data_IF_044011545387
#
_entry.id   IF_044011545387
#
_cell.length_a   1.000
_cell.length_b   1.000
_cell.length_c   1.000
_cell.angle_alpha   90.00
_cell.angle_beta   90.00
_cell.angle_gamma   90.00
#
_symmetry.space_group_name_H-M   'P 1'
#
loop_
_entity.id
_entity.type
_entity.pdbx_description
1 polymer ?
#
# COMPACT_ATOMS: atom_id res chain seq x y z
N UNK A 1 -36.40 -23.94 8.96
CA UNK A 1 -35.27 -23.33 7.41
C UNK A 1 -34.33 -23.52 8.58
N UNK A 2 -32.77 -23.93 7.76
CA UNK A 2 -31.75 -24.32 8.58
C UNK A 2 -30.90 -23.00 8.73
N UNK A 3 -30.23 -23.06 10.14
CA UNK A 3 -29.82 -21.48 10.44
C UNK A 3 -28.33 -21.23 9.61
N UNK A 4 -28.17 -20.08 9.11
CA UNK A 4 -26.84 -19.78 8.10
C UNK A 4 -26.14 -19.31 9.38
N UNK A 5 -24.41 -20.00 9.06
CA UNK A 5 -23.59 -19.87 9.63
C UNK A 5 -22.40 -19.02 9.08
N UNK A 6 -22.08 -17.74 9.18
CA UNK A 6 -21.29 -17.19 8.99
C UNK A 6 -19.69 -17.76 9.19
N UNK A 7 -18.81 -17.70 7.77
CA UNK A 7 -17.00 -18.41 8.14
C UNK A 7 -16.16 -17.48 7.00
N UNK A 8 -15.33 -17.45 7.82
CA UNK A 8 -14.03 -16.70 7.26
C UNK A 8 -13.04 -18.05 6.64
N UNK A 9 -12.67 -18.03 5.42
CA UNK A 9 -11.57 -19.16 4.91
C UNK A 9 -10.08 -18.07 4.87
N UNK A 10 -9.14 -19.67 5.43
CA UNK A 10 -7.64 -19.07 4.83
C UNK A 10 -7.09 -20.03 4.00
N UNK A 11 -6.17 -19.41 3.43
CA UNK A 11 -5.46 -20.29 2.05
C UNK A 11 -4.28 -21.06 2.78
N UNK A 12 -4.16 -22.09 2.45
CA UNK A 12 -3.28 -22.64 2.95
C UNK A 12 -2.43 -23.25 2.16
N UNK A 13 -2.79 -23.54 0.55
CA UNK A 13 -1.60 -24.00 -0.67
C UNK A 13 -2.24 -23.69 -1.91
N UNK A 14 -1.27 -23.25 -2.36
CA UNK A 14 -1.65 -22.96 -3.84
C UNK A 14 -0.65 -23.95 -4.95
N UNK A 15 -1.44 -24.14 -5.90
CA UNK A 15 -1.09 -25.61 -7.17
C UNK A 15 -0.65 -24.29 -8.01
N UNK A 16 0.40 -23.42 -8.93
CA UNK A 16 0.47 -22.76 -10.27
C UNK A 16 0.61 -23.82 -11.15
N UNK A 17 -0.42 -23.64 -12.33
CA UNK A 17 -0.41 -24.20 -13.62
C UNK A 17 0.46 -23.55 -14.71
N UNK A 18 0.68 -23.56 -15.92
CA UNK A 18 0.80 -22.40 -17.07
C UNK A 18 -0.42 -21.59 -17.62
N UNK A 19 -1.41 -22.11 -16.83
CA UNK A 19 -2.48 -21.57 -17.41
C UNK A 19 -3.55 -21.65 -16.32
N UNK A 20 -3.77 -21.00 -15.03
CA UNK A 20 -4.29 -21.47 -14.00
C UNK A 20 -3.61 -21.10 -12.40
N UNK A 21 -4.74 -21.22 -11.67
CA UNK A 21 -3.85 -21.72 -10.34
C UNK A 21 -5.33 -22.59 -9.89
N UNK A 22 -4.41 -24.04 -8.67
CA UNK A 22 -5.52 -24.54 -7.88
C UNK A 22 -5.40 -24.36 -6.21
N UNK A 23 -6.34 -23.42 -5.70
CA UNK A 23 -5.66 -22.80 -4.40
C UNK A 23 -6.96 -23.75 -3.50
N UNK A 24 -6.23 -23.99 -2.31
CA UNK A 24 -6.57 -24.76 -1.30
C UNK A 24 -6.92 -23.66 -0.01
N UNK A 25 -8.02 -23.95 0.52
CA UNK A 25 -8.39 -23.00 1.66
C UNK A 25 -8.79 -24.08 2.74
N UNK A 26 -9.11 -23.23 4.08
CA UNK A 26 -9.52 -23.66 5.60
C UNK A 26 -10.32 -23.11 6.22
N UNK A 27 -10.97 -23.41 6.54
CA UNK A 27 -12.52 -23.44 7.17
C UNK A 27 -12.78 -23.80 8.38
N UNK A 28 -12.81 -22.82 9.24
CA UNK A 28 -12.94 -23.20 10.78
C UNK A 28 -13.67 -22.73 11.27
N UNK A 29 -14.98 -23.72 12.43
CA UNK A 29 -16.42 -22.78 12.30
C UNK A 29 -16.78 -23.64 13.71
N UNK A 30 -17.71 -22.51 14.49
CA UNK A 30 -18.79 -23.96 15.09
C UNK A 30 -19.94 -23.61 14.77
N UNK A 31 -20.37 -24.85 14.69
CA UNK A 31 -21.87 -25.38 14.60
C UNK A 31 -22.74 -25.92 15.44
N UNK A 32 -24.12 -25.93 15.78
CA UNK A 32 -24.88 -26.94 16.71
C UNK A 32 -25.11 -28.28 16.03
N UNK A 33 -25.74 -28.96 16.57
CA UNK A 33 -25.98 -30.47 15.84
C UNK A 33 -26.91 -30.16 14.94
N UNK A 34 -27.17 -30.90 14.15
CA UNK A 34 -28.61 -30.48 13.13
C UNK A 34 -28.11 -29.98 11.77
N UNK A 35 -28.70 -29.69 10.86
CA UNK A 35 -28.77 -29.44 9.55
C UNK A 35 -28.74 -28.17 9.44
N UNK A 36 -27.78 -27.20 8.46
CA UNK A 36 -27.25 -25.79 8.72
C UNK A 36 -26.87 -25.47 7.24
N UNK A 37 -26.65 -24.20 7.10
CA UNK A 37 -26.24 -24.04 5.85
C UNK A 37 -24.39 -22.78 6.30
N UNK A 38 -23.44 -23.23 6.01
CA UNK A 38 -22.55 -22.34 6.03
C UNK A 38 -22.26 -21.37 4.88
N UNK A 39 -22.12 -20.18 4.96
CA UNK A 39 -22.05 -19.08 4.19
C UNK A 39 -20.43 -18.34 4.12
N UNK A 40 -19.45 -18.79 3.34
CA UNK A 40 -17.58 -18.48 3.04
C UNK A 40 -18.13 -16.82 2.11
N UNK A 41 -18.16 -15.97 2.19
CA UNK A 41 -17.96 -14.45 1.48
C UNK A 41 -16.94 -14.28 1.74
N UNK A 42 -15.66 -15.23 1.13
CA UNK A 42 -14.45 -14.18 1.19
C UNK A 42 -13.62 -14.83 -0.29
N UNK A 43 -14.38 -15.29 -0.63
CA UNK A 43 -13.88 -15.80 -2.57
C UNK A 43 -13.57 -14.89 -2.82
N UNK A 44 -12.40 -15.18 -4.21
CA UNK A 44 -12.41 -14.38 -5.07
C UNK A 44 -13.64 -14.38 -6.63
N UNK A 45 -14.03 -13.54 -7.14
CA UNK A 45 -14.93 -13.38 -8.02
C UNK A 45 -14.86 -14.27 -8.97
N UNK A 46 -13.14 -14.66 -9.30
CA UNK A 46 -13.39 -15.57 -10.56
C UNK A 46 -12.84 -16.95 -10.50
N UNK A 47 -13.70 -17.24 -9.61
CA UNK A 47 -13.62 -18.97 -9.27
C UNK A 47 -14.55 -19.25 -10.45
N UNK A 48 -13.64 -20.76 -10.33
CA UNK A 48 -14.56 -22.01 -12.19
C UNK A 48 -15.36 -22.47 -10.93
N UNK A 49 -16.98 -22.43 -11.27
CA UNK A 49 -17.75 -23.16 -10.45
C UNK A 49 -17.67 -25.02 -10.43
N UNK A 50 -17.44 -25.30 -11.28
CA UNK A 50 -17.55 -26.64 -12.10
C UNK A 50 -15.95 -27.65 -11.35
N UNK A 51 -14.79 -26.56 -10.96
CA UNK A 51 -13.92 -26.93 -10.05
C UNK A 51 -13.87 -27.10 -8.53
N UNK A 52 -14.65 -26.52 -7.90
CA UNK A 52 -14.88 -26.60 -6.69
C UNK A 52 -14.71 -27.80 -5.95
N UNK A 53 -14.07 -28.21 -5.23
CA UNK A 53 -14.46 -29.67 -4.43
C UNK A 53 -14.03 -29.12 -2.62
N UNK A 54 -15.16 -29.92 -2.25
CA UNK A 54 -15.45 -29.69 -0.90
C UNK A 54 -15.08 -31.13 -0.01
N UNK A 55 -14.21 -30.76 1.37
CA UNK A 55 -14.09 -32.31 2.07
C UNK A 55 -14.08 -31.36 3.21
N UNK A 56 -14.84 -32.63 4.49
CA UNK A 56 -15.11 -32.34 5.74
C UNK A 56 -14.59 -34.09 6.12
N UNK A 57 -13.66 -33.85 7.61
CA UNK A 57 -13.75 -34.95 8.15
C UNK A 57 -15.46 -35.22 9.14
N UNK A 58 -15.58 -33.56 9.20
CA UNK A 58 -16.39 -34.02 10.81
C UNK A 58 -17.83 -33.92 9.98
N UNK A 59 -18.35 -33.72 8.83
CA UNK A 59 -19.56 -32.86 8.55
C UNK A 59 -20.04 -33.70 7.56
N UNK A 60 -21.57 -34.00 7.41
CA UNK A 60 -22.40 -34.99 6.22
C UNK A 60 -22.44 -33.25 5.29
N UNK A 61 -21.66 -33.31 4.08
CA UNK A 61 -21.94 -31.90 3.01
C UNK A 61 -23.10 -32.44 2.11
N UNK A 62 -23.70 -31.75 1.59
CA UNK A 62 -25.06 -31.68 0.98
C UNK A 62 -24.86 -30.82 -0.10
N UNK A 63 -25.69 -30.09 -1.19
CA UNK A 63 -25.42 -29.02 -2.07
C UNK A 63 -25.07 -28.03 -1.86
N UNK A 64 -24.51 -27.48 -2.83
CA UNK A 64 -23.36 -25.84 -2.74
C UNK A 64 -23.64 -25.05 -3.39
N UNK A 65 -24.08 -23.57 -3.80
CA UNK A 65 -24.39 -22.93 -4.65
C UNK A 65 -23.17 -22.34 -4.09
N UNK A 66 -22.45 -21.47 -5.90
CA UNK A 66 -21.59 -20.05 -5.55
C UNK A 66 -22.68 -19.24 -5.69
N UNK A 67 -22.48 -17.71 -5.25
CA UNK A 67 -23.59 -16.62 -5.35
C UNK A 67 -22.27 -15.55 -5.08
N UNK A 68 -23.24 -14.41 -6.37
CA UNK A 68 -22.68 -13.62 -6.67
C UNK A 68 -23.16 -12.45 -6.33
N UNK A 69 -24.69 -12.32 -6.31
CA UNK A 69 -26.04 -11.51 -5.92
C UNK A 69 -25.93 -11.31 -4.34
N UNK A 70 -26.53 -10.51 -4.01
CA UNK A 70 -26.87 -10.48 -2.33
C UNK A 70 -25.85 -10.79 -1.47
N UNK A 71 -24.74 -10.25 -1.44
CA UNK A 71 -23.48 -10.44 -0.57
C UNK A 71 -23.64 -9.90 0.82
N UNK A 72 -23.84 -10.61 2.06
CA UNK A 72 -23.73 -9.56 3.26
C UNK A 72 -22.69 -8.59 3.08
N UNK A 73 -22.91 -7.39 3.31
CA UNK A 73 -21.78 -6.20 3.42
C UNK A 73 -20.56 -6.53 4.46
N UNK A 74 -19.53 -6.57 3.73
CA UNK A 74 -18.56 -6.65 4.36
C UNK A 74 -18.40 -4.56 5.27
N UNK A 75 -18.43 -5.07 6.39
CA UNK A 75 -18.75 -3.71 7.09
C UNK A 75 -17.18 -3.23 7.43
N UNK A 76 -16.95 -2.34 6.22
CA UNK A 76 -15.45 -1.90 6.40
C UNK A 76 -15.43 -1.32 7.65
N UNK A 77 -16.19 -0.81 8.43
CA UNK A 77 -16.04 -0.62 9.85
C UNK A 77 -15.18 -1.70 10.61
N UNK A 78 -15.49 -2.87 10.23
CA UNK A 78 -15.01 -4.10 11.38
C UNK A 78 -13.66 -4.87 10.78
N UNK A 79 -13.47 -4.18 9.89
CA UNK A 79 -12.05 -5.10 9.11
C UNK A 79 -10.92 -4.24 9.97
N UNK A 80 -9.91 -4.38 10.92
CA UNK A 80 -9.07 -4.16 11.42
C UNK A 80 -7.48 -3.02 10.45
N UNK A 81 -7.42 -4.21 9.42
CA UNK A 81 -6.15 -3.85 8.64
C UNK A 81 -7.22 -2.67 7.52
N UNK A 82 -8.42 -2.99 6.91
CA UNK A 82 -8.58 -1.21 6.39
C UNK A 82 -9.03 -0.05 7.52
N UNK A 83 -9.10 -0.56 8.72
CA UNK A 83 -9.06 0.67 9.43
C UNK A 83 -7.39 0.96 10.18
N UNK A 84 -6.99 0.78 10.09
CA UNK A 84 -5.37 0.62 10.03
C UNK A 84 -5.03 0.89 9.05
N UNK A 85 -5.32 0.96 7.48
CA UNK A 85 -4.90 1.06 6.55
C UNK A 85 -5.17 2.78 6.27
N UNK A 86 -6.60 3.10 6.83
CA UNK A 86 -7.17 4.18 6.77
C UNK A 86 -5.87 5.44 7.77
N UNK A 87 -6.04 4.86 8.72
CA UNK A 87 -5.22 5.48 9.59
C UNK A 87 -3.58 5.97 9.38
N UNK A 88 -3.22 4.84 8.27
CA UNK A 88 -1.82 5.30 7.69
C UNK A 88 -1.82 6.23 6.76
N UNK A 89 -2.51 6.47 5.96
CA UNK A 89 -3.03 7.20 4.74
C UNK A 89 -3.39 8.61 5.91
N UNK A 90 -3.95 8.76 6.38
CA UNK A 90 -4.18 9.60 7.43
C UNK A 90 -2.85 10.56 7.82
N UNK A 91 -1.62 9.57 8.21
CA UNK A 91 -0.44 9.86 9.08
C UNK A 91 0.18 10.10 8.06
N UNK A 92 0.54 9.63 6.93
CA UNK A 92 1.23 9.82 5.57
C UNK A 92 1.07 11.25 5.07
N UNK A 93 -0.17 11.38 5.39
CA UNK A 93 -0.77 13.14 4.65
C UNK A 93 -0.44 14.13 5.65
N UNK A 94 -0.42 14.11 6.95
CA UNK A 94 0.29 14.45 7.96
C UNK A 94 1.99 15.27 7.77
N UNK A 95 2.28 13.85 7.38
CA UNK A 95 3.47 14.21 7.18
C UNK A 95 4.27 14.69 6.79
N UNK A 96 3.21 14.38 4.91
CA UNK A 96 3.55 15.35 3.64
C UNK A 96 3.41 16.77 4.33
N UNK A 97 2.52 17.19 4.84
CA UNK A 97 2.07 18.58 5.23
C UNK A 97 2.76 19.35 6.03
N UNK A 98 3.46 18.37 6.73
CA UNK A 98 4.58 18.66 7.86
C UNK A 98 6.31 19.25 7.54
N UNK A 99 6.44 18.14 6.15
CA UNK A 99 7.44 18.48 5.63
C UNK A 99 7.14 19.61 4.12
N UNK A 100 6.22 19.76 3.76
CA UNK A 100 5.93 20.93 2.48
C UNK A 100 6.18 22.24 3.64
N UNK A 101 5.35 22.25 5.18
CA UNK A 101 5.93 23.52 5.77
C UNK A 101 7.35 23.49 5.81
N UNK A 102 8.21 22.63 6.32
CA UNK A 102 8.97 22.83 6.50
C UNK A 102 10.12 23.27 4.91
N UNK A 103 9.59 23.32 4.23
CA UNK A 103 9.94 24.39 3.06
C UNK A 103 9.56 25.53 2.90
N UNK A 104 8.31 25.72 3.11
CA UNK A 104 7.65 27.35 3.36
C UNK A 104 8.07 27.83 4.56
N UNK A 105 8.77 27.11 5.70
CA UNK A 105 9.62 27.69 6.54
C UNK A 105 11.09 28.52 6.04
N UNK A 106 11.43 27.74 5.15
CA UNK A 106 12.99 27.51 4.95
C UNK A 106 12.98 29.13 3.78
N UNK A 107 11.33 29.60 2.72
CA UNK A 107 11.22 30.18 2.08
C UNK A 107 11.18 31.70 2.58
N UNK A 108 9.93 31.64 3.96
CA UNK A 108 10.36 32.88 4.48
C UNK A 108 11.15 33.11 5.10
N UNK A 109 12.24 32.59 5.48
CA UNK A 109 13.36 32.70 6.13
C UNK A 109 14.19 33.64 4.89
N UNK A 110 14.48 32.89 3.72
CA UNK A 110 15.09 33.48 2.56
C UNK A 110 14.38 34.96 2.39
N UNK A 111 13.44 35.38 1.95
CA UNK A 111 12.22 35.86 1.49
C UNK A 111 12.76 37.30 2.53
N UNK A 112 12.32 36.95 3.98
CA UNK A 112 13.11 37.62 5.13
C UNK A 112 14.07 38.57 4.94
N UNK A 113 15.49 37.55 4.75
CA UNK A 113 16.87 38.12 4.48
C UNK A 113 16.93 38.89 3.30
N UNK A 114 16.49 38.85 2.07
CA UNK A 114 16.25 39.64 0.86
C UNK A 114 15.55 40.27 0.94
N UNK A 115 14.48 40.96 1.65
CA UNK A 115 13.89 41.75 1.82
C UNK A 115 14.31 43.14 2.88
N UNK A 116 15.49 42.22 3.86
CA UNK A 116 16.29 43.18 4.55
C UNK A 116 17.30 44.03 3.56
N UNK A 117 18.04 43.10 2.71
CA UNK A 117 18.70 43.36 1.70
C UNK A 117 18.36 44.64 0.51
N UNK A 118 16.88 44.57 0.42
CA UNK A 118 16.53 45.58 0.09
C UNK A 118 15.83 46.69 0.14
N UNK A 119 15.71 46.19 1.34
CA UNK A 119 15.54 47.68 2.61
C UNK A 119 17.41 48.52 2.49
N UNK A 120 18.13 47.77 2.66
CA UNK A 120 19.21 48.53 2.92
C UNK A 120 19.65 48.83 1.15
N UNK A 121 19.86 48.35 0.44
CA UNK A 121 19.81 48.62 -0.53
C UNK A 121 18.94 50.42 -1.30
N UNK A 122 17.57 50.39 -0.59
CA UNK A 122 17.04 51.64 -0.74
C UNK A 122 17.48 52.59 0.22
N UNK A 123 18.53 52.39 1.19
CA UNK A 123 18.81 53.83 2.23
C UNK A 123 19.39 54.69 1.47
N UNK A 124 19.29 55.81 1.55
CA UNK A 124 19.37 57.60 0.58
C UNK A 124 20.05 58.03 1.79
N UNK A 125 21.34 58.76 1.52
CA UNK A 125 21.76 59.60 2.35
C UNK A 125 21.12 61.00 1.81
N UNK A 126 19.80 61.76 3.18
CA UNK A 126 19.07 62.94 2.47
C UNK A 126 19.35 63.37 3.82
N UNK A 127 19.88 64.77 3.30
CA UNK A 127 19.64 65.54 4.67
C UNK A 127 20.58 67.32 4.43
N UNK A 128 20.49 68.18 4.72
CA UNK A 128 21.60 69.13 4.82
C UNK A 128 23.06 69.47 5.64
N UNK A 129 23.11 68.53 6.34
CA UNK A 129 24.02 68.42 7.12
C UNK A 129 25.25 67.10 7.48
N UNK A 130 25.29 66.39 5.58
CA UNK A 130 26.04 65.19 6.03
C UNK A 130 27.40 65.37 5.93
N UNK A 131 28.12 64.55 6.92
CA UNK A 131 29.80 64.80 6.70
C UNK A 131 30.30 63.92 5.87
N UNK A 132 31.04 63.68 5.49
CA UNK A 132 32.15 62.75 4.56
C UNK A 132 32.45 61.50 5.94
N UNK A 133 32.62 61.47 6.94
CA UNK A 133 32.51 60.33 8.43
C UNK A 133 31.56 59.65 8.60
N UNK A 134 30.09 60.30 8.68
CA UNK A 134 28.59 59.97 8.86
C UNK A 134 28.55 59.03 7.24
N UNK A 135 28.49 59.99 6.11
CA UNK A 135 28.42 58.87 4.99
C UNK A 135 29.64 57.50 4.59
N UNK A 136 30.45 57.54 5.26
CA UNK A 136 31.63 56.47 5.79
C UNK A 136 30.95 55.57 6.48
N UNK A 137 30.04 55.55 7.71
CA UNK A 137 29.84 55.01 8.68
C UNK A 137 28.40 54.53 8.16
N UNK A 138 27.52 55.02 7.40
CA UNK A 138 26.27 54.46 6.31
C UNK A 138 27.30 53.47 5.62
N UNK A 139 28.08 53.79 4.86
CA UNK A 139 28.44 52.57 3.94
C UNK A 139 29.00 51.63 4.66
N UNK A 140 29.51 51.55 4.79
CA UNK A 140 30.28 50.57 6.02
C UNK A 140 29.35 49.84 6.87
N UNK A 141 27.96 50.10 7.62
CA UNK A 141 26.93 50.11 7.95
C UNK A 141 25.61 48.78 6.83
N UNK A 142 25.38 49.86 5.76
CA UNK A 142 25.12 48.71 4.65
C UNK A 142 25.88 48.00 4.36
N UNK A 143 27.51 47.64 3.88
CA UNK A 143 28.08 46.95 3.39
C UNK A 143 27.74 45.44 4.75
N UNK A 144 28.46 45.96 5.74
CA UNK A 144 28.34 45.22 6.87
C UNK A 144 26.66 43.86 6.93
N UNK A 145 25.92 44.74 7.07
CA UNK A 145 24.50 44.18 7.16
C UNK A 145 23.69 44.06 5.93
N UNK A 146 24.37 43.98 5.15
CA UNK A 146 23.69 43.38 3.43
C UNK A 146 24.58 42.00 2.76
N UNK A 147 26.05 42.32 3.49
CA UNK A 147 26.55 40.54 3.68
C UNK A 147 26.18 39.85 4.44
N UNK A 148 25.94 40.10 6.04
CA UNK A 148 24.73 39.46 7.03
C UNK A 148 23.91 38.77 6.20
N UNK A 149 22.74 39.49 6.13
CA UNK A 149 21.54 39.29 5.44
C UNK A 149 21.92 38.12 4.29
N UNK A 150 22.93 38.41 3.10
CA UNK A 150 23.29 37.46 2.06
C UNK A 150 23.45 35.87 2.40
N UNK A 151 24.28 36.11 3.78
CA UNK A 151 24.90 34.90 4.40
C UNK A 151 23.42 34.24 4.96
N UNK A 152 22.73 34.92 5.57
CA UNK A 152 21.87 33.99 6.29
C UNK A 152 20.90 33.43 4.67
N UNK A 153 20.35 34.50 3.88
CA UNK A 153 20.12 33.63 2.85
C UNK A 153 20.11 32.82 2.34
N UNK A 154 21.78 32.43 2.08
CA UNK A 154 22.30 31.68 1.08
C UNK A 154 22.36 30.10 2.70
N UNK A 155 22.96 30.13 3.55
CA UNK A 155 22.40 29.42 4.21
C UNK A 155 21.37 28.83 4.25
N UNK A 156 20.12 29.39 4.82
CA UNK A 156 18.55 28.79 4.82
C UNK A 156 18.61 28.10 2.94
N UNK A 157 18.89 28.58 2.11
CA UNK A 157 18.77 28.07 1.26
C UNK A 157 19.41 26.71 0.59
N UNK A 158 20.55 26.78 1.56
CA UNK A 158 21.60 24.95 1.64
C UNK A 158 20.11 24.15 2.60
N UNK A 159 19.74 24.80 2.88
CA UNK A 159 19.00 23.52 3.80
C UNK A 159 17.78 23.41 2.49
N UNK A 160 17.74 23.77 1.89
CA UNK A 160 16.22 23.41 0.56
C UNK A 160 16.19 22.14 0.22
N UNK A 161 17.44 21.45 0.05
CA UNK A 161 17.68 20.20 -0.74
C UNK A 161 17.21 19.22 -0.50
N UNK A 162 17.61 19.59 1.12
CA UNK A 162 17.30 18.26 2.18
C UNK A 162 15.56 18.63 2.23
N UNK A 163 15.22 19.76 2.55
CA UNK A 163 13.57 19.66 2.70
C UNK A 163 13.16 18.74 1.52
N UNK A 164 13.22 19.42 0.31
CA UNK A 164 13.07 18.59 -1.24
C UNK A 164 12.78 17.20 -1.05
N UNK A 165 13.99 16.76 -0.87
CA UNK A 165 14.20 15.37 -0.09
C UNK A 165 13.06 14.49 0.81
N UNK A 166 12.72 15.33 1.72
CA UNK A 166 11.69 14.92 2.74
C UNK A 166 10.50 15.15 2.25
N UNK A 167 9.86 16.05 1.49
CA UNK A 167 8.60 15.75 0.62
C UNK A 167 8.26 14.87 -0.29
N UNK A 168 9.59 14.95 -1.31
CA UNK A 168 9.71 13.46 -1.83
C UNK A 168 9.34 12.18 -1.10
N UNK A 169 10.17 11.82 0.04
CA UNK A 169 9.66 10.38 0.96
C UNK A 169 8.35 10.60 1.21
N UNK A 170 8.25 12.22 1.73
CA UNK A 170 6.70 11.99 2.26
C UNK A 170 5.57 11.07 1.02
N UNK A 171 5.92 11.87 0.17
CA UNK A 171 5.11 11.41 -1.43
C UNK A 171 4.94 10.21 -1.48
N UNK A 172 6.10 9.43 -1.58
CA UNK A 172 6.14 8.19 -1.83
C UNK A 172 6.05 6.91 -1.03
N UNK A 173 5.56 7.79 0.78
CA UNK A 173 4.94 7.39 1.72
C UNK A 173 3.66 7.42 1.23
N UNK A 174 3.09 8.39 1.47
CA UNK A 174 1.67 8.74 1.14
C UNK A 174 0.92 7.68 0.15
N UNK A 175 2.04 7.44 -1.11
CA UNK A 175 1.76 6.37 -2.68
C UNK A 175 1.54 5.12 -1.90
N UNK A 176 2.09 5.17 -1.16
CA UNK A 176 2.58 3.32 -0.73
C UNK A 176 1.57 3.23 0.44
N UNK A 177 0.66 4.17 1.04
CA UNK A 177 -0.08 3.79 2.04
C UNK A 177 -1.31 4.05 1.26
N UNK A 178 -1.68 4.85 0.18
CA UNK A 178 -3.07 4.64 -0.38
C UNK A 178 -2.88 3.57 -1.76
N UNK A 179 -2.29 3.20 -2.17
CA UNK A 179 -1.95 1.69 -2.75
C UNK A 179 -2.41 0.56 -1.47
N UNK A 180 -1.94 0.58 -0.36
CA UNK A 180 -2.22 -0.66 0.23
C UNK A 180 -3.66 -0.78 0.84
N UNK A 181 -4.29 0.91 0.76
CA UNK A 181 -5.70 0.71 1.46
C UNK A 181 -6.71 0.44 0.27
N UNK A 182 -6.50 1.07 -1.11
CA UNK A 182 -7.05 -0.04 -2.77
C UNK A 182 -6.70 -1.13 -2.52
N UNK A 183 -5.71 -1.87 -2.23
CA UNK A 183 -5.41 -3.24 -2.35
C UNK A 183 -6.66 -3.93 -1.34
N UNK A 184 -6.68 -3.51 -0.32
CA UNK A 184 -7.33 -3.85 0.43
C UNK A 184 -8.76 -3.87 0.47
N UNK A 185 -9.38 -2.62 -0.08
CA UNK A 185 -10.85 -2.33 -0.75
C UNK A 185 -11.04 -2.92 -1.77
N UNK A 186 -10.36 -3.45 -3.00
CA UNK A 186 -10.75 -3.87 -4.23
C UNK A 186 -10.75 -5.58 -3.59
N UNK A 187 -10.08 -5.54 -2.61
CA UNK A 187 -11.05 -7.38 -1.71
C UNK A 187 -11.93 -6.98 -1.20
N UNK A 188 -12.38 -6.23 -1.15
CA UNK A 188 -13.85 -6.29 -0.99
C UNK A 188 -14.84 -5.92 -1.19
N UNK A 189 -14.93 -5.47 -2.52
CA UNK A 189 -15.40 -5.35 -3.79
C UNK A 189 -16.17 -6.31 -4.64
N UNK A 190 -14.76 -7.16 -4.77
CA UNK A 190 -14.76 -8.37 -6.40
C UNK A 190 -14.79 -9.19 -5.87
N UNK A 191 -15.80 -9.62 -4.51
CA UNK A 191 -15.92 -11.44 -4.33
C UNK A 191 -17.25 -12.30 -4.25
N UNK A 192 -17.11 -13.45 -4.28
CA UNK A 192 -18.44 -13.97 -4.10
C UNK A 192 -18.07 -14.97 -2.87
N UNK A 193 -19.68 -15.47 -2.91
CA UNK A 193 -20.36 -15.82 -2.01
C UNK A 193 -20.18 -17.91 -1.85
N UNK A 194 -19.89 -18.57 -1.19
CA UNK A 194 -20.57 -20.07 -1.49
C UNK A 194 -21.06 -20.48 -0.43
N UNK A 195 -22.20 -20.70 -0.88
CA UNK A 195 -23.42 -21.50 0.51
C UNK A 195 -22.73 -22.91 0.25
N UNK A 196 -22.88 -23.58 1.71
CA UNK A 196 -23.18 -24.88 1.88
C UNK A 196 -23.54 -26.04 2.60
N UNK A 197 -24.71 -26.37 2.12
CA UNK A 197 -25.73 -27.22 3.13
C UNK A 197 -24.74 -27.96 3.81
N UNK A 198 -24.86 -28.77 4.93
CA UNK A 198 -24.34 -29.51 5.83
C UNK A 198 -24.97 -29.67 6.84
N UNK A 199 -24.71 -31.27 7.73
CA UNK A 199 -25.32 -31.61 8.48
C UNK A 199 -24.17 -32.13 9.56
N UNK A 200 -24.01 -31.86 10.85
CA UNK A 200 -23.41 -31.36 11.79
C UNK A 200 -23.99 -33.07 12.76
N UNK A 201 -23.39 -33.50 13.28
CA UNK A 201 -24.01 -34.51 14.07
C UNK A 201 -23.86 -34.61 15.54
N UNK A 202 -23.23 -33.51 16.65
CA UNK A 202 -22.76 -33.07 17.83
C UNK A 202 -22.68 -31.15 17.02
N UNK A 203 -23.02 -30.40 18.27
CA UNK A 203 -22.36 -29.28 18.92
C UNK A 203 -20.82 -29.16 18.63
N UNK A 204 -20.65 -28.55 18.50
CA UNK A 204 -19.32 -28.25 18.39
C UNK A 204 -17.96 -27.11 17.07
N UNK A 205 -16.68 -27.86 17.15
CA UNK A 205 -15.72 -27.02 16.39
C UNK A 205 -15.75 -28.30 15.35
N UNK A 206 -15.77 -27.23 13.86
CA UNK A 206 -16.45 -28.23 12.63
C UNK A 206 -15.46 -27.73 11.80
N UNK A 207 -14.27 -28.40 10.74
CA UNK A 207 -13.55 -28.12 9.56
C UNK A 207 -14.37 -28.47 8.19
N UNK A 208 -13.75 -27.36 7.44
CA UNK A 208 -14.01 -27.56 5.61
C UNK A 208 -12.89 -27.35 4.70
N UNK A 209 -12.20 -27.89 4.35
CA UNK A 209 -11.60 -27.94 3.17
C UNK A 209 -12.10 -27.14 1.82
N UNK A 210 -11.91 -26.30 1.17
CA UNK A 210 -12.19 -25.71 0.08
C UNK A 210 -11.42 -25.57 -1.03
N UNK A 211 -11.02 -26.64 -1.88
CA UNK A 211 -10.62 -26.60 -3.22
C UNK A 211 -10.79 -25.95 -4.36
N UNK A 212 -10.62 -25.14 -5.35
CA UNK A 212 -10.97 -24.52 -5.72
C UNK A 212 -10.24 -23.96 -6.95
N UNK A 213 -10.65 -23.44 -8.28
CA UNK A 213 -9.28 -23.09 -9.50
C UNK A 213 -9.85 -21.55 -9.64
N UNK A 214 -8.84 -20.91 -10.15
CA UNK A 214 -8.92 -19.55 -10.78
C UNK A 214 -8.19 -19.70 -11.60
N UNK A 215 -8.51 -18.91 -12.82
CA UNK A 215 -8.16 -19.41 -14.70
C UNK A 215 -6.87 -18.12 -14.54
N UNK A 216 -7.03 -16.35 -13.98
CA UNK A 216 -6.00 -15.62 -14.21
C UNK A 216 -5.23 -15.59 -13.48
N UNK A 217 -4.35 -16.80 -13.60
CA UNK A 217 -3.34 -16.71 -12.47
C UNK A 217 -1.95 -18.06 -13.58
N UNK A 218 -0.98 -17.54 -13.72
CA UNK A 218 -0.38 -18.46 -14.37
C UNK A 218 1.51 -17.96 -14.04
N UNK A 219 2.57 -19.26 -14.73
CA UNK A 219 3.51 -19.15 -14.67
C UNK A 219 4.38 -20.05 -15.56
N UNK A 220 5.79 -19.18 -16.04
CA UNK A 220 6.19 -19.20 -17.20
C UNK A 220 7.60 -19.21 -16.58
N UNK A 221 8.88 -20.07 -17.43
CA UNK A 221 10.36 -20.00 -17.19
C UNK A 221 10.50 -18.60 -17.90
N UNK A 222 11.78 -17.83 -16.96
CA UNK A 222 12.15 -16.63 -17.80
C UNK A 222 13.91 -17.23 -18.26
N UNK A 223 14.27 -16.66 -19.03
CA UNK A 223 15.63 -17.15 -18.98
C UNK A 223 16.63 -16.18 -19.68
N UNK A 224 17.77 -15.75 -18.86
CA UNK A 224 18.75 -14.47 -19.49
C UNK A 224 20.12 -15.06 -19.61
N UNK A 225 20.69 -14.92 -21.15
CA UNK A 225 21.43 -15.62 -21.49
C UNK A 225 22.35 -14.79 -21.68
N UNK A 226 23.89 -14.54 -20.90
CA UNK A 226 24.93 -13.73 -21.46
C UNK A 226 26.01 -14.18 -21.98
N UNK A 227 26.73 -13.53 -23.01
CA UNK A 227 27.94 -14.01 -24.00
C UNK A 227 29.03 -13.47 -23.80
N UNK A 228 30.20 -14.35 -23.09
CA UNK A 228 31.59 -13.30 -22.80
C UNK A 228 31.80 -13.88 -24.73
N UNK A 229 32.94 -12.82 -25.62
CA UNK A 229 33.69 -13.85 -26.33
C UNK A 229 35.19 -13.22 -26.09
N UNK A 230 35.44 -12.33 -25.66
CA UNK A 230 36.80 -12.28 -25.41
C UNK A 230 37.71 -12.84 -24.02
N UNK A 231 38.66 -12.68 -24.38
CA UNK A 231 39.88 -13.66 -23.17
C UNK A 231 39.64 -14.56 -22.85
N UNK A 232 37.81 -15.15 -22.67
CA UNK A 232 37.66 -16.71 -22.23
C UNK A 232 36.39 -16.69 -22.84
N UNK A 233 36.27 -17.76 -23.73
CA UNK A 233 34.23 -17.55 -24.44
C UNK A 233 33.73 -18.33 -22.91
N UNK A 234 32.86 -17.82 -22.98
CA UNK A 234 31.80 -18.32 -22.05
C UNK A 234 30.42 -17.64 -22.31
N UNK A 235 29.37 -18.09 -21.81
CA UNK A 235 27.80 -18.41 -21.90
C UNK A 235 27.10 -18.45 -20.67
N UNK A 236 27.04 -17.92 -20.29
CA UNK A 236 26.10 -17.88 -18.67
C UNK A 236 24.53 -17.65 -19.21
N UNK A 237 23.56 -19.03 -18.09
CA UNK A 237 22.49 -19.08 -18.29
C UNK A 237 21.74 -18.81 -17.27
N UNK A 238 21.23 -18.11 -16.80
CA UNK A 238 20.04 -17.70 -15.57
C UNK A 238 18.78 -18.05 -15.91
N UNK A 239 18.29 -18.78 -15.02
CA UNK A 239 16.76 -19.11 -15.48
C UNK A 239 16.08 -18.65 -13.99
N UNK A 240 15.08 -18.27 -14.61
CA UNK A 240 14.35 -17.67 -13.19
C UNK A 240 12.23 -18.13 -13.85
N UNK A 241 11.82 -17.58 -13.00
CA UNK A 241 10.14 -18.25 -13.24
C UNK A 241 10.11 -16.86 -12.97
N UNK A 242 8.83 -16.65 -13.94
CA UNK A 242 7.82 -15.45 -13.63
C UNK A 242 6.61 -15.54 -13.69
N UNK A 243 5.66 -15.46 -12.32
CA UNK A 243 4.78 -15.66 -11.76
C UNK A 243 3.45 -14.09 -12.13
N UNK A 244 2.48 -14.38 -12.33
CA UNK A 244 1.50 -13.54 -12.49
C UNK A 244 0.44 -14.09 -11.84
N UNK A 245 -0.69 -13.27 -11.56
CA UNK A 245 -1.87 -13.52 -10.39
C UNK A 245 -2.62 -12.26 -10.84
N UNK A 246 -4.34 -12.18 -10.73
CA UNK A 246 -5.24 -11.59 -10.57
C UNK A 246 -6.37 -11.77 -9.73
N UNK A 247 -6.37 -12.67 -9.24
CA UNK A 247 -7.00 -12.71 -7.80
C UNK A 247 -7.68 -12.38 -6.94
N UNK A 248 -6.87 -10.91 -6.63
CA UNK A 248 -6.82 -10.07 -5.54
C UNK A 248 -6.35 -11.00 -3.64
N UNK A 249 -6.00 -11.87 -4.26
CA UNK A 249 -5.86 -13.07 -3.00
C UNK A 249 -4.13 -12.99 -2.73
N UNK A 250 -3.65 -12.71 -0.98
CA UNK A 250 -2.84 -13.00 -0.93
C UNK A 250 -1.68 -14.25 -0.69
N UNK A 251 -1.10 -14.58 -1.58
CA UNK A 251 -0.50 -15.68 -1.70
C UNK A 251 0.98 -15.68 -0.96
N UNK A 252 1.18 -14.67 -0.32
CA UNK A 252 2.57 -14.48 0.93
C UNK A 252 2.38 -15.66 1.53
N UNK A 253 3.66 -16.51 1.99
CA UNK A 253 3.75 -17.49 3.10
C UNK A 253 2.81 -18.61 3.12
N UNK A 254 2.55 -19.18 1.93
CA UNK A 254 1.48 -19.76 1.62
C UNK A 254 2.54 -21.02 0.90
N UNK A 255 2.00 -22.59 1.09
CA UNK A 255 2.99 -23.57 0.46
C UNK A 255 2.28 -23.41 -0.94
N UNK A 256 3.53 -23.16 -2.03
CA UNK A 256 3.79 -22.63 -3.69
C UNK A 256 4.57 -23.93 -4.48
#
# INVERSE_FOLDING_TARGET
>A
MADQILASSKIISVTLYPEGAQVTRDITFTAPAGPHDLLIADLPSGIVPDLIRLASPDLQLGAFSLRNDRLPPRDEATNPALVAAKAGVEAATLQLATAQTAIDAINARVESAEAQTAFLKGIKAEGGNLTVEALQGIAQMVGTQTLTARQTALAAQADLPAAQKGVTLAQETLAKALAAQEALSQRDENFTALSVAFQSTAAGGAHLTLTHYFENASWRPVYDLNLTRKDTPSLTISRGVLVSQSSGEDWADVSL
#
